data_IF_113188972631
#
_entry.id   IF_113188972631
#
_cell.length_a   1.000
_cell.length_b   1.000
_cell.length_c   1.000
_cell.angle_alpha   90.00
_cell.angle_beta   90.00
_cell.angle_gamma   90.00
#
_symmetry.space_group_name_H-M   'P 1'
#
loop_
_entity.id
_entity.type
_entity.pdbx_description
1 polymer ?
#
# COMPACT_ATOMS: atom_id res chain seq x y z
N UNK A 1 -51.63 9.85 10.71
CA UNK A 1 -50.92 9.52 10.40
C UNK A 1 -50.16 8.13 9.84
N UNK A 2 -50.09 7.87 9.18
CA UNK A 2 -49.43 6.98 8.28
C UNK A 2 -47.92 6.51 9.04
N UNK A 3 -47.75 5.44 9.57
CA UNK A 3 -46.52 5.30 9.54
C UNK A 3 -45.41 4.94 8.76
N UNK A 4 -44.50 4.52 8.04
CA UNK A 4 -43.72 4.30 7.04
C UNK A 4 -43.37 2.77 7.20
N UNK A 5 -43.43 2.18 6.28
CA UNK A 5 -42.82 1.07 5.93
C UNK A 5 -41.78 0.81 6.21
N UNK A 6 -41.08 -0.10 7.42
CA UNK A 6 -39.80 -0.04 7.66
C UNK A 6 -39.61 -1.58 7.54
N UNK A 7 -38.27 -1.89 7.17
CA UNK A 7 -37.47 -3.67 7.36
C UNK A 7 -36.27 -2.94 7.83
N UNK A 8 -36.18 -4.43 8.82
CA UNK A 8 -34.52 -4.07 9.47
C UNK A 8 -33.96 -5.51 8.15
N UNK A 9 -32.76 -4.93 7.61
CA UNK A 9 -32.39 -5.84 7.23
C UNK A 9 -31.26 -6.79 7.85
N UNK A 10 -31.17 -7.72 8.30
CA UNK A 10 -29.84 -8.84 8.64
C UNK A 10 -28.74 -8.90 7.23
N UNK A 11 -27.86 -8.60 7.43
CA UNK A 11 -26.45 -9.03 6.09
C UNK A 11 -26.11 -10.41 6.71
N UNK A 12 -26.19 -10.70 8.10
CA UNK A 12 -26.17 -12.22 8.52
C UNK A 12 -26.96 -12.32 9.76
N UNK A 13 -27.33 -13.49 9.61
CA UNK A 13 -28.32 -14.23 10.61
C UNK A 13 -27.68 -14.99 11.41
N UNK A 14 -28.26 -15.48 12.24
CA UNK A 14 -27.99 -16.78 12.91
C UNK A 14 -29.48 -17.24 13.66
N UNK A 15 -29.46 -18.83 13.87
CA UNK A 15 -30.45 -19.38 14.97
C UNK A 15 -31.76 -18.36 15.63
N UNK A 16 -30.95 -17.50 16.46
CA UNK A 16 -31.86 -16.50 17.01
C UNK A 16 -32.10 -15.24 16.59
N UNK A 17 -31.61 -14.76 15.36
CA UNK A 17 -32.50 -13.96 14.79
C UNK A 17 -33.73 -13.79 14.28
N UNK A 18 -34.73 -12.66 14.80
CA UNK A 18 -35.68 -12.64 14.62
C UNK A 18 -36.69 -12.43 13.80
N UNK A 19 -37.57 -12.40 12.86
CA UNK A 19 -38.37 -11.96 11.99
C UNK A 19 -38.88 -10.95 12.06
N UNK A 20 -39.55 -10.43 13.14
CA UNK A 20 -40.05 -9.12 13.24
C UNK A 20 -38.85 -8.38 14.34
N UNK A 21 -38.74 -7.20 14.59
CA UNK A 21 -38.18 -6.31 15.69
C UNK A 21 -39.93 -5.57 16.25
N UNK A 22 -39.92 -5.59 17.80
CA UNK A 22 -40.84 -5.04 18.25
C UNK A 22 -40.15 -3.94 19.10
N UNK A 23 -40.92 -2.68 18.58
CA UNK A 23 -40.47 -1.73 19.27
C UNK A 23 -42.25 -0.84 20.12
N UNK A 24 -41.99 -0.62 21.35
CA UNK A 24 -43.14 0.12 22.01
C UNK A 24 -43.09 1.31 21.88
N UNK A 25 -43.66 2.25 21.15
CA UNK A 25 -43.99 3.33 20.89
C UNK A 25 -44.90 3.97 21.79
N UNK A 26 -44.05 4.79 23.05
CA UNK A 26 -45.28 5.26 24.03
C UNK A 26 -45.09 7.03 23.82
N UNK A 27 -46.54 7.12 23.96
CA UNK A 27 -46.63 8.64 23.36
C UNK A 27 -46.65 9.54 24.59
N UNK A 28 -46.87 11.06 24.21
CA UNK A 28 -46.68 11.37 25.74
C UNK A 28 -47.97 11.80 26.84
N UNK A 29 -49.00 11.41 26.18
CA UNK A 29 -50.46 11.16 26.78
C UNK A 29 -50.49 9.98 27.69
N UNK A 30 -49.40 9.06 27.55
CA UNK A 30 -49.49 7.73 28.04
C UNK A 30 -49.82 6.78 27.50
N UNK A 31 -50.44 6.84 25.99
CA UNK A 31 -51.02 5.74 24.90
C UNK A 31 -49.79 5.23 24.87
N UNK A 32 -49.55 3.69 24.50
CA UNK A 32 -48.12 3.04 23.70
C UNK A 32 -49.02 2.02 22.62
N UNK A 33 -47.85 2.00 21.33
CA UNK A 33 -48.44 1.32 20.38
C UNK A 33 -47.13 0.29 19.97
N UNK A 34 -47.84 -0.85 20.07
CA UNK A 34 -46.60 -2.22 19.72
C UNK A 34 -47.10 -1.73 17.76
N UNK A 35 -45.06 -1.38 17.20
CA UNK A 35 -44.94 -1.56 16.47
C UNK A 35 -44.03 -2.28 16.04
N UNK A 36 -44.21 -3.61 14.70
CA UNK A 36 -43.72 -4.57 14.34
C UNK A 36 -43.12 -4.26 12.77
N UNK A 37 -41.35 -4.17 12.97
CA UNK A 37 -40.64 -3.99 11.85
C UNK A 37 -40.15 -5.42 11.22
N UNK A 38 -40.73 -5.95 10.04
CA UNK A 38 -39.99 -6.95 9.67
C UNK A 38 -38.90 -6.85 9.27
N UNK A 39 -38.26 -8.51 9.42
CA UNK A 39 -37.16 -8.23 9.62
C UNK A 39 -36.21 -9.48 7.93
N UNK A 40 -35.74 -8.56 6.94
CA UNK A 40 -35.63 -9.58 6.00
C UNK A 40 -33.68 -9.69 6.13
N UNK A 41 -33.77 -11.51 6.04
CA UNK A 41 -32.29 -12.13 6.38
C UNK A 41 -31.82 -12.42 5.22
N UNK A 42 -30.39 -12.13 4.41
CA UNK A 42 -29.75 -12.05 3.44
C UNK A 42 -29.63 -13.20 2.91
N UNK A 43 -29.09 -14.17 3.74
CA UNK A 43 -28.56 -15.50 4.10
C UNK A 43 -29.48 -16.28 3.20
N UNK A 44 -31.02 -16.02 3.48
CA UNK A 44 -31.99 -16.65 2.87
C UNK A 44 -32.65 -16.61 1.83
N UNK A 45 -31.94 -15.66 1.28
CA UNK A 45 -32.03 -15.55 -0.28
C UNK A 45 -30.84 -16.42 -1.19
N UNK A 46 -30.86 -17.15 -2.09
CA UNK A 46 -30.52 -17.72 -3.17
C UNK A 46 -30.13 -16.80 -3.84
N UNK A 47 -28.88 -16.78 -4.92
CA UNK A 47 -29.05 -15.84 -6.45
C UNK A 47 -29.96 -15.93 -7.16
N UNK A 48 -31.01 -17.37 -7.41
CA UNK A 48 -31.62 -17.67 -8.34
C UNK A 48 -32.69 -16.64 -7.63
N UNK A 49 -33.63 -16.56 -6.62
CA UNK A 49 -34.81 -15.73 -5.56
C UNK A 49 -34.05 -14.45 -5.68
N UNK A 50 -32.82 -13.89 -5.84
CA UNK A 50 -32.73 -12.90 -6.15
C UNK A 50 -33.04 -12.33 -7.00
N UNK A 51 -32.54 -12.71 -7.93
CA UNK A 51 -33.03 -12.26 -9.73
C UNK A 51 -34.47 -12.80 -9.88
N UNK A 52 -35.23 -14.07 -9.52
CA UNK A 52 -36.60 -13.79 -9.37
C UNK A 52 -37.30 -13.07 -8.83
N UNK A 53 -36.90 -11.92 -8.10
CA UNK A 53 -37.14 -11.40 -7.05
C UNK A 53 -37.15 -9.91 -7.57
N UNK A 54 -35.77 -9.53 -8.64
CA UNK A 54 -35.43 -8.44 -8.79
C UNK A 54 -35.08 -7.62 -7.77
N UNK A 55 -34.65 -7.95 -6.68
CA UNK A 55 -33.84 -7.84 -5.27
C UNK A 55 -32.00 -7.67 -5.74
N UNK A 56 -31.81 -6.83 -6.95
CA UNK A 56 -30.46 -7.07 -7.21
C UNK A 56 -29.61 -6.09 -6.08
N UNK A 57 -29.94 -5.52 -5.26
CA UNK A 57 -29.52 -4.77 -4.42
C UNK A 57 -29.29 -5.22 -3.27
N UNK A 58 -29.60 -6.43 -3.34
CA UNK A 58 -28.75 -7.95 -2.40
C UNK A 58 -27.56 -8.08 -2.63
N UNK A 59 -27.61 -8.61 -4.16
CA UNK A 59 -25.96 -9.23 -4.72
C UNK A 59 -25.10 -8.64 -3.99
N UNK A 60 -24.73 -7.56 -3.81
CA UNK A 60 -23.13 -7.33 -3.23
C UNK A 60 -23.16 -7.45 -1.50
N UNK A 61 -24.25 -8.19 -1.24
CA UNK A 61 -24.54 -8.66 0.12
C UNK A 61 -24.17 -10.30 0.06
N UNK A 62 -24.37 -10.55 -1.12
CA UNK A 62 -24.52 -12.43 -1.09
C UNK A 62 -23.39 -13.07 -0.93
N UNK A 63 -22.15 -12.35 -0.85
CA UNK A 63 -20.83 -12.44 -0.44
C UNK A 63 -20.58 -12.94 1.38
N UNK A 64 -21.35 -11.89 2.17
CA UNK A 64 -21.15 -12.42 3.27
C UNK A 64 -21.71 -14.10 3.70
N UNK A 65 -22.45 -15.02 2.91
CA UNK A 65 -22.58 -15.84 3.47
C UNK A 65 -20.91 -16.96 3.37
N UNK A 66 -19.85 -16.72 3.03
CA UNK A 66 -18.89 -17.41 3.09
C UNK A 66 -17.71 -16.95 3.46
N UNK A 67 -17.93 -15.52 3.99
CA UNK A 67 -16.64 -15.05 5.01
C UNK A 67 -16.24 -15.94 6.22
N UNK A 68 -16.60 -16.54 6.42
CA UNK A 68 -16.34 -17.53 7.57
C UNK A 68 -15.78 -18.75 7.15
N UNK A 69 -16.09 -18.87 6.01
CA UNK A 69 -15.40 -20.07 4.62
C UNK A 69 -13.51 -19.39 3.99
N UNK A 70 -13.38 -18.58 4.03
CA UNK A 70 -12.45 -17.89 2.97
C UNK A 70 -11.20 -18.18 3.44
N UNK A 71 -10.49 -19.00 4.33
CA UNK A 71 -9.33 -19.72 4.20
C UNK A 71 -9.75 -21.30 3.79
N UNK A 72 -10.91 -21.69 4.08
CA UNK A 72 -11.20 -23.69 3.37
C UNK A 72 -10.84 -22.99 1.82
N UNK A 73 -11.87 -22.14 1.42
CA UNK A 73 -11.50 -21.73 -0.44
C UNK A 73 -10.10 -21.39 -0.85
N UNK A 74 -9.42 -21.01 0.03
CA UNK A 74 -7.94 -20.37 -0.55
C UNK A 74 -7.26 -21.63 -0.82
N UNK A 75 -7.17 -22.50 0.60
CA UNK A 75 -6.86 -23.91 0.21
C UNK A 75 -7.42 -24.81 -0.60
N UNK A 76 -8.55 -24.90 -0.59
CA UNK A 76 -9.79 -26.21 -1.58
C UNK A 76 -9.74 -25.56 -2.82
N UNK A 77 -9.10 -25.75 -3.97
CA UNK A 77 -8.85 -25.48 -5.03
C UNK A 77 -10.80 -26.09 -5.67
N UNK A 78 -11.46 -26.59 -5.11
CA UNK A 78 -12.57 -27.42 -5.90
C UNK A 78 -13.50 -26.04 -5.27
N UNK A 79 -13.77 -26.22 -3.95
CA UNK A 79 -14.63 -24.85 -3.57
C UNK A 79 -13.96 -23.49 -4.13
N UNK A 80 -13.00 -23.52 -4.14
CA UNK A 80 -12.77 -21.85 -4.86
C UNK A 80 -13.04 -21.84 -6.08
N UNK A 81 -13.09 -22.87 -7.04
CA UNK A 81 -13.84 -22.89 -8.39
C UNK A 81 -15.56 -22.52 -8.72
N UNK A 82 -15.89 -23.47 -7.65
CA UNK A 82 -17.36 -23.42 -7.48
C UNK A 82 -17.71 -21.92 -6.80
N UNK A 83 -16.96 -21.50 -6.15
CA UNK A 83 -16.89 -19.78 -5.81
C UNK A 83 -17.04 -19.10 -7.11
N UNK A 84 -16.02 -19.11 -7.93
CA UNK A 84 -15.35 -18.57 -9.01
C UNK A 84 -16.86 -18.37 -9.77
N UNK A 85 -17.44 -19.71 -10.27
CA UNK A 85 -18.22 -20.31 -10.87
C UNK A 85 -19.39 -19.87 -11.16
N UNK A 86 -20.25 -19.48 -9.32
CA UNK A 86 -21.15 -18.82 -9.02
C UNK A 86 -21.13 -17.53 -9.13
N UNK A 87 -19.73 -16.65 -8.96
CA UNK A 87 -20.07 -15.54 -9.25
C UNK A 87 -20.05 -15.20 -10.58
N UNK A 88 -19.58 -15.86 -11.84
CA UNK A 88 -19.59 -15.80 -13.30
C UNK A 88 -20.94 -16.14 -13.53
N UNK A 89 -21.56 -16.51 -13.36
CA UNK A 89 -23.58 -16.89 -13.14
C UNK A 89 -24.27 -15.82 -12.50
N UNK A 90 -23.78 -15.07 -11.66
CA UNK A 90 -24.31 -14.05 -10.75
C UNK A 90 -23.78 -12.76 -11.78
N UNK A 91 -22.80 -12.70 -12.45
CA UNK A 91 -22.37 -11.61 -13.51
C UNK A 91 -23.22 -11.36 -14.77
N UNK A 92 -23.19 -12.74 -15.48
CA UNK A 92 -24.13 -12.55 -16.45
C UNK A 92 -25.45 -12.92 -16.31
N UNK A 93 -26.04 -12.83 -15.28
CA UNK A 93 -27.30 -12.77 -15.37
C UNK A 93 -27.88 -11.04 -14.85
N UNK A 94 -26.52 -10.64 -14.64
CA UNK A 94 -26.51 -9.36 -13.86
C UNK A 94 -26.65 -8.23 -15.26
N UNK A 95 -25.96 -8.96 -16.02
CA UNK A 95 -25.17 -7.88 -17.74
C UNK A 95 -26.60 -8.23 -17.92
N UNK A 96 -27.37 -9.60 -18.53
CA UNK A 96 -28.60 -9.83 -19.19
C UNK A 96 -29.81 -8.94 -18.58
N UNK A 97 -29.97 -9.04 -17.48
CA UNK A 97 -31.34 -8.36 -16.89
C UNK A 97 -30.96 -6.32 -16.76
N UNK A 98 -29.46 -6.22 -16.85
CA UNK A 98 -29.20 -4.32 -16.74
C UNK A 98 -29.37 -4.27 -17.82
N UNK A 99 -28.84 -4.76 -19.03
CA UNK A 99 -28.51 -4.35 -20.57
C UNK A 99 -30.41 -4.47 -21.27
N UNK A 100 -31.05 -5.09 -20.50
CA UNK A 100 -32.52 -4.99 -21.14
C UNK A 100 -33.55 -4.36 -20.71
N UNK A 101 -32.98 -3.73 -19.58
CA UNK A 101 -33.64 -2.52 -18.89
C UNK A 101 -32.90 -1.49 -19.13
N UNK A 102 -31.74 -0.75 -19.89
CA UNK A 102 -31.24 -0.16 -19.84
C UNK A 102 -30.72 1.12 -19.25
N UNK A 103 -30.21 0.26 -17.81
CA UNK A 103 -29.43 0.72 -16.87
C UNK A 103 -27.98 0.56 -16.51
N UNK A 104 -27.10 0.70 -17.62
CA UNK A 104 -25.90 0.45 -17.57
C UNK A 104 -25.26 1.21 -16.31
N UNK A 105 -25.54 1.97 -15.56
CA UNK A 105 -24.71 2.93 -14.61
C UNK A 105 -24.99 1.72 -13.23
N UNK A 106 -26.65 1.55 -13.45
CA UNK A 106 -26.42 0.42 -12.37
C UNK A 106 -25.87 -1.18 -12.26
N UNK A 107 -25.43 -1.74 -13.58
CA UNK A 107 -24.03 -2.75 -13.28
C UNK A 107 -23.06 -2.28 -12.98
N UNK A 108 -22.57 -1.19 -13.57
CA UNK A 108 -21.52 -0.94 -12.63
C UNK A 108 -20.68 -0.77 -11.14
N UNK A 109 -22.36 0.12 -10.66
CA UNK A 109 -22.07 0.00 -9.41
C UNK A 109 -22.44 -1.15 -8.70
N UNK A 110 -23.28 -2.00 -9.09
CA UNK A 110 -23.75 -3.33 -8.30
C UNK A 110 -22.25 -4.39 -8.47
N UNK A 111 -21.46 -4.35 -9.56
CA UNK A 111 -20.02 -4.63 -10.00
C UNK A 111 -19.24 -4.62 -8.91
N UNK A 112 -19.62 -3.03 -8.64
CA UNK A 112 -17.87 -1.99 -8.00
C UNK A 112 -17.82 -2.35 -6.44
N UNK A 113 -19.67 -2.69 -5.85
CA UNK A 113 -19.95 -3.01 -4.49
C UNK A 113 -19.94 -4.28 -4.40
N UNK A 114 -19.82 -5.35 -5.19
CA UNK A 114 -19.64 -6.71 -5.00
C UNK A 114 -18.22 -6.75 -4.92
N UNK A 115 -17.44 -6.01 -5.78
CA UNK A 115 -15.80 -6.24 -5.30
C UNK A 115 -15.48 -5.67 -4.10
N UNK A 116 -15.36 -4.07 -3.45
CA UNK A 116 -15.28 -3.81 -2.31
C UNK A 116 -15.86 -4.23 -1.61
N UNK A 117 -17.03 -5.20 -1.16
CA UNK A 117 -17.58 -6.33 -0.34
C UNK A 117 -16.91 -7.00 -0.27
N UNK A 118 -17.00 -7.59 -1.29
CA UNK A 118 -15.38 -9.26 -1.43
C UNK A 118 -14.01 -8.50 -1.22
N UNK A 119 -13.15 -7.50 -1.53
CA UNK A 119 -12.30 -7.17 -0.44
C UNK A 119 -12.16 -6.88 0.96
N UNK A 120 -13.06 -6.23 1.47
CA UNK A 120 -13.24 -5.96 2.46
C UNK A 120 -13.24 -7.62 3.41
N UNK A 121 -14.17 -8.35 3.22
CA UNK A 121 -14.55 -9.87 3.64
C UNK A 121 -13.20 -10.69 3.89
N UNK A 122 -12.88 -10.73 2.61
CA UNK A 122 -11.75 -11.71 1.82
C UNK A 122 -9.84 -10.60 1.94
N UNK A 123 -10.15 -9.40 3.00
CA UNK A 123 -9.02 -9.35 2.97
C UNK A 123 -7.36 -9.70 3.39
N UNK A 124 -7.97 -10.79 4.01
CA UNK A 124 -6.60 -11.94 4.49
C UNK A 124 -6.50 -13.08 3.29
N UNK A 125 -7.73 -13.05 2.57
CA UNK A 125 -7.35 -14.21 1.42
C UNK A 125 -6.93 -14.09 -0.26
N UNK A 126 -6.34 -13.81 -0.02
CA UNK A 126 -5.39 -12.51 -1.73
C UNK A 126 -6.18 -13.54 -2.80
N UNK A 127 -5.95 -14.75 -2.87
CA UNK A 127 -6.56 -16.07 -3.66
C UNK A 127 -7.89 -15.62 -3.86
N UNK A 128 -8.95 -15.79 -3.36
CA UNK A 128 -10.25 -15.29 -3.18
C UNK A 128 -10.40 -14.27 -3.99
N UNK A 129 -9.71 -13.37 -3.02
CA UNK A 129 -10.08 -11.51 -3.81
C UNK A 129 -9.81 -11.26 -4.90
N UNK A 130 -8.70 -11.89 -4.93
CA UNK A 130 -8.38 -11.24 -6.64
C UNK A 130 -9.06 -12.59 -7.96
N UNK A 131 -9.56 -13.98 -7.30
CA UNK A 131 -10.24 -14.33 -8.41
C UNK A 131 -12.10 -13.44 -8.61
N UNK A 132 -12.57 -13.21 -7.14
CA UNK A 132 -13.52 -12.57 -7.50
C UNK A 132 -13.47 -11.18 -8.35
N UNK A 133 -12.49 -10.68 -7.80
CA UNK A 133 -12.25 -9.46 -8.85
C UNK A 133 -11.88 -9.51 -10.46
N UNK A 134 -11.45 -10.62 -10.68
CA UNK A 134 -11.16 -11.01 -11.97
C UNK A 134 -12.58 -11.02 -12.62
N UNK A 135 -13.49 -11.91 -12.02
CA UNK A 135 -14.98 -12.10 -12.83
C UNK A 135 -15.27 -11.26 -12.92
N UNK A 136 -15.30 -10.68 -12.03
CA UNK A 136 -16.11 -9.30 -11.50
C UNK A 136 -15.78 -7.98 -12.84
N UNK A 137 -14.57 -8.18 -13.62
CA UNK A 137 -14.39 -7.19 -14.79
C UNK A 137 -13.59 -5.96 -13.71
N UNK A 138 -13.74 -6.10 -12.66
CA UNK A 138 -12.75 -5.02 -11.76
C UNK A 138 -11.09 -5.28 -11.68
N UNK A 139 -10.83 -3.87 -11.58
CA UNK A 139 -9.52 -4.08 -10.58
C UNK A 139 -9.69 -4.72 -9.74
N UNK A 140 -8.76 -4.96 -8.98
CA UNK A 140 -8.75 -5.39 -7.21
C UNK A 140 -8.32 -4.45 -7.04
N UNK A 141 -8.85 -3.44 -6.11
CA UNK A 141 -9.31 -2.31 -5.27
C UNK A 141 -8.14 -2.88 -4.31
N UNK A 142 -6.87 -2.03 -4.55
CA UNK A 142 -5.94 -1.84 -3.20
C UNK A 142 -6.49 -1.57 -2.21
N UNK A 143 -6.64 -2.64 -1.16
CA UNK A 143 -6.87 -1.92 0.37
C UNK A 143 -6.13 -1.12 0.80
N UNK A 144 -6.51 0.21 1.88
CA UNK A 144 -6.08 1.47 2.33
C UNK A 144 -4.90 0.83 2.96
N UNK A 145 -5.27 -0.30 3.68
CA UNK A 145 -3.49 -0.60 4.37
C UNK A 145 -2.92 -0.93 3.46
N UNK A 146 -2.86 -1.86 2.37
CA UNK A 146 -1.86 -2.17 1.65
C UNK A 146 -1.08 -1.10 0.51
N UNK A 147 -2.11 0.06 -0.03
CA UNK A 147 -1.74 1.04 -0.38
C UNK A 147 -0.75 2.27 1.03
N UNK A 148 -0.85 2.25 1.58
CA UNK A 148 -0.21 2.79 2.89
C UNK A 148 0.96 2.01 3.04
N UNK A 149 0.87 0.83 3.33
CA UNK A 149 2.34 -0.14 3.50
C UNK A 149 3.10 0.10 1.99
N UNK A 150 2.61 0.14 1.29
CA UNK A 150 3.27 0.45 0.19
C UNK A 150 3.79 1.88 -0.26
N UNK A 151 3.64 2.79 -0.03
CA UNK A 151 3.74 3.99 0.01
C UNK A 151 5.05 4.29 0.97
N UNK A 152 4.38 3.75 2.47
CA UNK A 152 5.77 3.14 3.36
C UNK A 152 6.96 2.78 3.14
N UNK A 153 6.79 2.17 2.41
CA UNK A 153 7.81 1.29 1.55
C UNK A 153 8.54 1.88 1.16
N UNK A 154 8.16 2.52 -0.23
CA UNK A 154 8.49 3.59 -1.13
C UNK A 154 9.06 4.42 -0.48
N UNK A 155 8.54 5.23 0.09
CA UNK A 155 9.56 6.45 1.22
C UNK A 155 10.55 6.04 1.93
N UNK A 156 10.20 5.12 2.69
CA UNK A 156 11.98 4.32 3.13
C UNK A 156 12.64 4.23 2.06
N UNK A 157 12.42 3.43 1.42
CA UNK A 157 13.57 3.07 0.32
C UNK A 157 14.25 4.75 -0.36
N UNK A 158 12.97 5.37 -0.81
CA UNK A 158 13.76 6.59 -1.57
C UNK A 158 15.12 7.60 0.13
N UNK A 159 14.43 7.35 1.27
CA UNK A 159 15.09 8.02 2.37
C UNK A 159 16.42 7.58 2.47
N UNK A 160 16.66 6.25 2.22
CA UNK A 160 17.25 5.18 2.52
C UNK A 160 18.31 5.71 1.47
N UNK A 161 17.96 5.61 0.00
CA UNK A 161 18.92 5.78 -1.08
C UNK A 161 19.52 7.23 -1.30
N UNK A 162 18.77 8.69 -0.78
CA UNK A 162 19.09 9.64 -0.54
C UNK A 162 20.21 9.51 0.58
N UNK A 163 20.18 9.26 1.80
CA UNK A 163 20.71 8.95 2.94
C UNK A 163 22.33 8.41 2.29
N UNK A 164 22.13 7.85 1.77
CA UNK A 164 23.22 6.96 1.28
C UNK A 164 24.27 8.11 0.03
N UNK A 165 23.56 8.60 -1.12
CA UNK A 165 23.99 9.33 -1.75
C UNK A 165 24.65 10.51 -0.74
N UNK A 166 24.19 11.35 -0.08
CA UNK A 166 24.28 12.33 0.93
C UNK A 166 25.52 12.02 1.67
N UNK A 167 25.87 10.74 1.78
CA UNK A 167 26.60 10.44 3.19
C UNK A 167 28.47 10.24 2.37
N UNK A 168 27.70 9.45 1.14
CA UNK A 168 28.95 9.40 0.01
C UNK A 168 29.52 10.34 -0.13
N UNK A 169 28.48 11.94 -0.81
CA UNK A 169 28.99 13.05 -0.91
C UNK A 169 29.77 13.70 -0.42
N UNK A 170 29.39 13.87 1.05
CA UNK A 170 30.19 14.21 2.08
C UNK A 170 31.07 13.54 2.71
N UNK A 171 31.41 12.30 2.74
CA UNK A 171 32.58 11.62 3.32
C UNK A 171 33.36 11.49 1.96
N UNK A 172 33.50 11.69 0.23
CA UNK A 172 34.24 12.03 -0.38
C UNK A 172 34.78 13.74 -0.73
N UNK A 173 33.79 13.99 -0.13
CA UNK A 173 34.36 16.11 0.17
C UNK A 173 35.11 15.50 1.27
N UNK A 174 35.00 15.75 2.43
CA UNK A 174 35.89 15.69 3.62
C UNK A 174 36.94 14.77 3.26
N UNK A 175 37.35 13.83 2.85
CA UNK A 175 38.20 13.06 2.63
C UNK A 175 39.15 13.99 1.44
N UNK A 176 38.83 14.33 0.68
CA UNK A 176 39.50 15.01 -0.26
C UNK A 176 39.73 16.36 0.17
N UNK A 177 38.84 17.11 1.15
CA UNK A 177 39.63 18.21 1.63
C UNK A 177 40.94 17.81 2.74
N UNK A 178 40.61 16.89 3.81
CA UNK A 178 41.47 16.21 4.34
C UNK A 178 42.98 15.89 4.12
N UNK A 179 42.62 14.98 3.12
CA UNK A 179 44.19 14.58 2.55
C UNK A 179 44.96 15.88 1.65
N UNK A 180 44.08 16.69 0.82
CA UNK A 180 44.89 17.84 0.08
C UNK A 180 45.52 19.17 1.17
N UNK A 181 44.68 19.05 2.66
CA UNK A 181 45.16 19.48 3.57
C UNK A 181 46.99 18.75 4.51
N UNK A 182 46.41 18.01 4.29
CA UNK A 182 47.49 16.79 5.01
C UNK A 182 48.87 16.80 4.03
N UNK A 183 48.61 16.84 2.66
CA UNK A 183 49.72 16.97 1.52
C UNK A 183 50.03 18.24 1.38
N UNK A 184 49.36 19.27 1.72
CA UNK A 184 50.08 20.39 1.84
C UNK A 184 51.11 20.53 3.02
N UNK A 185 50.32 19.75 4.06
CA UNK A 185 51.02 20.77 5.13
C UNK A 185 52.59 19.69 5.49
N UNK A 186 52.35 18.85 4.97
CA UNK A 186 53.67 17.79 4.88
C UNK A 186 54.72 17.93 3.33
N UNK A 187 54.38 18.54 2.16
CA UNK A 187 54.70 19.37 1.25
C UNK A 187 55.67 20.46 1.63
N UNK A 188 54.99 21.78 2.64
CA UNK A 188 55.64 22.91 3.22
C UNK A 188 56.36 22.12 4.42
N UNK A 189 55.84 21.40 5.30
CA UNK A 189 57.29 20.52 6.13
C UNK A 189 58.81 19.98 5.37
N UNK A 190 58.67 19.56 4.30
CA UNK A 190 59.36 18.73 3.87
C UNK A 190 60.23 19.94 3.03
N UNK A 191 59.44 20.74 2.33
CA UNK A 191 60.52 22.56 1.46
C UNK A 191 61.10 23.13 2.79
N UNK A 192 60.48 23.43 4.10
CA UNK A 192 61.41 23.94 5.44
C UNK A 192 62.52 23.14 5.69
N UNK A 193 62.29 21.96 6.09
CA UNK A 193 63.54 21.15 6.36
C UNK A 193 64.20 21.32 5.57
N UNK A 194 64.06 20.76 3.43
CA UNK A 194 65.11 21.31 2.62
C UNK A 194 66.30 22.47 3.02
N UNK A 195 65.15 23.80 3.03
CA UNK A 195 65.85 24.88 2.80
C UNK A 195 66.97 24.98 4.56
N UNK A 196 66.52 24.62 5.79
CA UNK A 196 66.87 24.48 6.87
C UNK A 196 68.67 23.89 6.69
N UNK A 197 68.42 22.34 6.04
CA UNK A 197 69.87 21.87 5.62
C UNK A 197 70.23 22.73 4.67
N UNK A 198 69.97 23.04 3.29
CA UNK A 198 70.84 23.78 2.63
C UNK A 198 71.68 24.96 3.41
N UNK A 199 70.96 25.96 4.25
CA UNK A 199 71.55 26.87 4.70
C UNK A 199 72.50 26.48 5.71
N UNK A 200 72.80 25.05 6.40
CA UNK A 200 73.55 24.56 7.11
C UNK A 200 75.06 24.34 6.23
N UNK A 201 74.59 23.65 5.21
CA UNK A 201 75.52 23.35 4.23
C UNK A 201 76.29 24.63 3.25
N UNK A 202 75.78 25.98 3.70
CA UNK A 202 76.37 27.18 3.10
C UNK A 202 76.11 27.39 1.75
N UNK A 203 75.03 26.31 1.27
CA UNK A 203 74.22 26.30 -0.04
C UNK A 203 73.20 27.18 -0.26
N UNK A 204 72.89 28.81 0.28
CA UNK A 204 71.84 29.32 0.63
C UNK A 204 71.48 29.93 -0.81
N UNK A 205 72.60 30.03 -1.68
CA UNK A 205 72.54 30.45 -3.03
C UNK A 205 71.99 29.20 -4.08
N UNK A 206 70.81 28.57 -3.97
CA UNK A 206 70.23 27.16 -4.58
C UNK A 206 69.19 27.17 -3.69
N UNK A 207 68.80 27.86 -2.62
CA UNK A 207 67.07 28.06 -2.02
C UNK A 207 66.34 28.71 -3.32
N UNK A 208 66.89 30.21 -3.47
CA UNK A 208 65.95 30.08 -4.97
C UNK A 208 65.50 29.11 -6.23
N UNK A 209 66.38 28.53 -6.56
CA UNK A 209 65.99 27.60 -7.63
C UNK A 209 65.12 26.31 -6.95
N UNK A 210 65.22 25.84 -5.58
CA UNK A 210 64.71 24.70 -5.23
C UNK A 210 63.07 25.32 -5.04
N UNK A 211 62.88 26.89 -4.73
CA UNK A 211 61.59 27.16 -4.36
C UNK A 211 60.96 27.42 -5.54
N UNK A 212 61.76 27.41 -6.71
CA UNK A 212 60.94 28.06 -8.41
C UNK A 212 60.66 27.06 -8.87
N UNK A 213 61.96 26.21 -8.87
CA UNK A 213 62.03 24.50 -9.67
C UNK A 213 61.72 23.55 -9.27
N UNK A 214 61.00 22.95 -9.57
CA UNK A 214 60.07 21.84 -9.13
C UNK A 214 61.06 20.11 -9.12
N UNK A 215 61.94 20.14 -10.29
CA UNK A 215 62.88 19.16 -10.72
C UNK A 215 64.31 19.40 -9.83
N UNK A 216 65.09 20.84 -10.19
CA UNK A 216 65.50 21.09 -8.68
C UNK A 216 65.37 20.58 -7.44
N UNK A 217 64.25 20.93 -7.06
CA UNK A 217 63.45 20.41 -6.10
C UNK A 217 63.41 19.01 -5.21
N UNK A 218 63.01 18.46 -6.55
CA UNK A 218 62.75 16.74 -5.89
C UNK A 218 64.42 16.04 -6.23
N UNK A 219 65.30 16.77 -6.81
CA UNK A 219 66.82 16.72 -6.86
C UNK A 219 67.30 16.44 -5.35
N UNK A 220 67.06 17.84 -5.21
CA UNK A 220 67.48 17.89 -3.60
C UNK A 220 66.82 17.10 -2.46
N UNK A 221 65.64 16.84 -2.89
CA UNK A 221 64.76 15.87 -1.91
C UNK A 221 65.86 14.53 -1.89
N UNK A 222 65.97 14.23 -2.93
CA UNK A 222 66.73 12.82 -2.69
C UNK A 222 67.83 13.14 -2.41
N UNK A 223 68.87 13.71 -2.65
CA UNK A 223 70.18 14.12 -2.04
C UNK A 223 70.23 14.14 -0.53
N UNK A 224 68.98 14.79 0.03
CA UNK A 224 69.07 15.35 1.66
C UNK A 224 67.82 13.80 2.06
N UNK A 225 67.34 12.72 1.69
CA UNK A 225 66.89 12.06 1.79
C UNK A 225 65.79 12.54 2.97
N UNK A 226 64.68 13.48 2.16
CA UNK A 226 63.51 14.24 2.65
C UNK A 226 62.60 13.29 1.96
#
# INVERSE_FOLDING_TARGET
MEFPRSCVLYLRNSRNTPDFLEVDVVFPDGGCHLYRVPAIKVENYTKDKIFEKSLLMLLPFYIMRYEKRGHEMSEDPQLFQELLNEYEVIRSKLEVEITESGRSELFSDLIGLITRISDHIFRNEEKVRKGIGEIMGGHVLELESEKRARLMAEAKEQAEALGREQGMAQGMAQGMAQGMARGMAQGEERLSDLINRLILDNRGNEIQKVVTDKEMREAMYREYQL
#
